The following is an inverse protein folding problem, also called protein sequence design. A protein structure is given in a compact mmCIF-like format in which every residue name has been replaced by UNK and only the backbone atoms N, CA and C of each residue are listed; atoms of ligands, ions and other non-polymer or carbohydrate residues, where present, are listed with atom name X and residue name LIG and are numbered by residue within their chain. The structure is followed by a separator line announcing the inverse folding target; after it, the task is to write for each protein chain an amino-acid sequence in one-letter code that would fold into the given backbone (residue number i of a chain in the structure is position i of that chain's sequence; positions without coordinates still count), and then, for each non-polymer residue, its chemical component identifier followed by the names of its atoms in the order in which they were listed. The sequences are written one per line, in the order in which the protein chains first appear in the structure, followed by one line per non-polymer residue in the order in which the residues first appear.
data_IF_294137517477
#
_entry.id   IF_294137517477
#
_cell.length_a   1.000
_cell.length_b   1.000
_cell.length_c   1.000
_cell.angle_alpha   90.00
_cell.angle_beta   90.00
_cell.angle_gamma   90.00
#
_symmetry.space_group_name_H-M   'P 1'
#
loop_
_entity.id
_entity.type
_entity.pdbx_description
1 polymer ?
#
# COMPACT_ATOMS: atom_id res chain seq x y z
N UNK A 1 5.26 13.21 -1.53
CA UNK A 1 4.42 12.02 -0.61
C UNK A 1 4.08 10.53 -1.93
N UNK A 2 3.66 11.33 -2.84
CA UNK A 2 3.17 9.97 -3.73
C UNK A 2 3.85 9.42 -4.45
N UNK A 3 5.20 10.10 -5.04
CA UNK A 3 6.58 9.34 -5.22
C UNK A 3 7.00 8.14 -4.43
N UNK A 4 7.04 8.72 -2.90
CA UNK A 4 7.51 7.84 -2.16
C UNK A 4 6.85 6.44 -2.15
N UNK A 5 5.65 7.00 -2.19
CA UNK A 5 4.28 5.33 -1.76
C UNK A 5 4.74 4.18 -3.05
N UNK A 6 4.52 5.04 -4.36
CA UNK A 6 5.03 4.01 -5.54
C UNK A 6 6.64 3.22 -5.12
N UNK A 7 7.18 4.05 -5.09
CA UNK A 7 8.80 3.25 -4.57
C UNK A 7 8.79 2.39 -3.69
N UNK A 8 8.12 2.86 -2.84
CA UNK A 8 8.09 1.56 -1.12
C UNK A 8 7.35 0.24 -1.88
N UNK A 9 6.38 0.44 -2.66
CA UNK A 9 5.55 -0.86 -3.55
C UNK A 9 6.48 -1.60 -4.19
N UNK A 10 7.28 -0.99 -5.01
CA UNK A 10 8.18 -1.45 -6.13
C UNK A 10 9.48 -2.44 -5.37
N UNK A 11 9.48 -1.53 -3.68
CA UNK A 11 10.98 -2.40 -3.39
C UNK A 11 10.49 -3.24 -2.89
N UNK A 12 9.39 -3.60 -2.06
CA UNK A 12 8.27 -4.73 -1.38
C UNK A 12 8.60 -5.88 -2.24
N UNK A 13 7.98 -5.17 -3.19
CA UNK A 13 7.68 -6.17 -4.72
C UNK A 13 8.52 -6.83 -5.09
N UNK A 14 9.61 -6.15 -5.63
CA UNK A 14 11.29 -6.82 -5.55
C UNK A 14 11.68 -7.80 -4.84
N UNK A 15 11.61 -7.24 -3.75
CA UNK A 15 11.87 -8.42 -2.51
C UNK A 15 11.20 -9.67 -2.67
N UNK A 16 9.85 -9.62 -2.83
CA UNK A 16 9.11 -10.73 -3.02
C UNK A 16 9.44 -11.23 -4.60
N UNK A 17 9.62 -11.03 -5.19
CA UNK A 17 9.92 -11.69 -6.66
C UNK A 17 11.57 -12.26 -6.03
N UNK A 18 12.30 -11.47 -5.56
CA UNK A 18 13.67 -12.38 -5.64
C UNK A 18 13.43 -13.46 -4.76
N UNK A 19 12.44 -13.30 -3.54
CA UNK A 19 12.15 -15.14 -3.17
C UNK A 19 11.30 -15.70 -3.99
N UNK A 20 10.53 -15.60 -4.52
CA UNK A 20 9.32 -16.04 -5.35
C UNK A 20 10.36 -17.14 -6.79
N UNK A 21 11.56 -16.42 -6.75
CA UNK A 21 12.27 -16.76 -8.06
C UNK A 21 13.24 -17.50 -7.58
N UNK A 22 13.68 -17.61 -5.78
CA UNK A 22 14.90 -18.42 -5.44
C UNK A 22 15.84 -19.81 -6.32
N UNK A 23 14.18 -20.62 -6.81
CA UNK A 23 14.76 -21.67 -7.21
C UNK A 23 14.37 -21.88 -8.46
N UNK A 24 14.60 -20.91 -9.31
CA UNK A 24 14.95 -20.55 -11.15
C UNK A 24 16.19 -20.97 -10.95
N UNK A 25 16.98 -21.90 -11.85
CA UNK A 25 18.05 -22.40 -12.28
C UNK A 25 18.87 -20.79 -12.70
N UNK A 26 19.73 -20.62 -12.95
CA UNK A 26 20.94 -19.63 -13.92
C UNK A 26 20.37 -19.59 -15.62
N UNK A 27 19.96 -20.42 -15.82
CA UNK A 27 19.72 -20.52 -17.41
C UNK A 27 18.36 -19.62 -17.46
N UNK A 28 17.45 -19.62 -16.67
CA UNK A 28 16.23 -18.02 -16.19
C UNK A 28 16.65 -17.16 -15.87
N UNK A 29 17.82 -16.50 -15.99
CA UNK A 29 18.05 -14.97 -15.83
C UNK A 29 17.50 -13.62 -16.38
N UNK A 30 17.53 -14.23 -17.55
CA UNK A 30 16.32 -13.15 -18.44
C UNK A 30 15.06 -13.32 -17.90
N UNK A 31 14.81 -13.91 -17.59
CA UNK A 31 13.29 -14.26 -17.49
C UNK A 31 12.96 -13.49 -15.82
N UNK A 32 14.40 -13.68 -14.64
CA UNK A 32 14.63 -13.04 -13.95
C UNK A 32 14.17 -11.63 -13.95
N UNK A 33 15.29 -10.83 -14.84
CA UNK A 33 15.41 -9.39 -15.00
C UNK A 33 14.20 -8.78 -15.74
N UNK A 34 13.65 -9.63 -17.00
CA UNK A 34 12.18 -9.27 -17.06
C UNK A 34 11.27 -9.17 -15.91
N UNK A 35 11.20 -10.20 -15.02
CA UNK A 35 10.15 -9.69 -14.16
C UNK A 35 10.54 -8.80 -13.03
N UNK A 36 11.62 -8.33 -12.92
CA UNK A 36 12.07 -7.35 -11.92
C UNK A 36 12.22 -6.21 -12.70
N UNK A 37 12.23 -5.94 -13.98
CA UNK A 37 12.10 -4.71 -14.63
C UNK A 37 10.37 -4.35 -14.91
N UNK A 38 9.49 -5.43 -15.03
CA UNK A 38 8.18 -5.33 -15.21
C UNK A 38 7.76 -4.74 -14.17
N UNK A 39 8.05 -5.16 -12.90
CA UNK A 39 7.74 -4.67 -11.30
C UNK A 39 7.91 -2.92 -11.21
N UNK A 40 9.33 -2.82 -11.79
CA UNK A 40 9.73 -1.60 -11.82
C UNK A 40 9.02 -0.58 -12.08
N UNK A 41 8.23 -1.28 -13.90
CA UNK A 41 7.47 -0.22 -14.57
C UNK A 41 6.03 -0.23 -13.63
N UNK A 42 5.63 -0.52 -13.04
CA UNK A 42 4.12 -0.94 -12.10
C UNK A 42 3.25 -1.53 -13.10
N UNK A 43 3.96 -2.77 -13.90
CA UNK A 43 3.50 -3.76 -14.32
C UNK A 43 2.79 -3.42 -15.78
N UNK A 44 3.43 -1.81 -16.49
CA UNK A 44 2.64 -1.08 -17.24
C UNK A 44 3.34 -1.54 -18.82
N UNK A 45 5.13 -1.91 -19.08
CA UNK A 45 5.84 -1.41 -19.86
C UNK A 45 6.65 -3.09 -20.40
N UNK A 46 5.85 -3.70 -20.34
CA UNK A 46 6.45 -5.03 -20.69
C UNK A 46 7.65 -5.42 -22.01
N UNK A 47 7.08 -4.83 -23.27
CA UNK A 47 8.43 -4.43 -24.33
C UNK A 47 9.68 -3.75 -23.79
N UNK A 48 9.73 -2.57 -22.86
CA UNK A 48 10.67 -2.59 -22.04
C UNK A 48 11.39 -3.24 -21.27
N UNK A 49 10.64 -3.34 -20.32
CA UNK A 49 11.17 -4.82 -19.38
C UNK A 49 12.06 -5.89 -20.24
N UNK A 50 11.73 -6.37 -21.47
CA UNK A 50 11.94 -7.25 -22.32
C UNK A 50 13.38 -6.69 -22.14
N UNK A 51 13.44 -5.36 -22.83
CA UNK A 51 15.01 -4.79 -23.09
C UNK A 51 16.21 -4.86 -22.20
N UNK A 52 14.95 -4.41 -20.94
CA UNK A 52 16.50 -4.12 -19.49
C UNK A 52 16.46 -5.44 -19.63
N UNK A 53 15.99 -6.43 -20.02
CA UNK A 53 16.58 -8.11 -19.59
C UNK A 53 17.12 -8.46 -20.25
N UNK A 54 17.51 -7.62 -21.38
CA UNK A 54 18.92 -8.23 -22.53
C UNK A 54 18.17 -9.08 -23.72
N UNK A 55 16.77 -8.75 -23.67
CA UNK A 55 16.63 -9.44 -25.19
C UNK A 55 16.59 -8.26 -26.40
N UNK A 56 17.09 -8.41 -27.31
CA UNK A 56 17.18 -8.01 -28.70
C UNK A 56 15.78 -6.82 -28.95
N UNK A 57 16.27 -5.78 -29.08
CA UNK A 57 14.95 -4.97 -30.18
C UNK A 57 14.55 -5.20 -30.49
N UNK A 58 14.65 -5.70 -31.62
CA UNK A 58 13.63 -6.18 -32.89
C UNK A 58 12.40 -7.29 -32.08
N UNK A 59 13.62 -7.80 -31.20
CA UNK A 59 12.18 -9.11 -30.98
C UNK A 59 11.74 -8.79 -29.06
N UNK A 60 12.14 -7.70 -28.85
CA UNK A 60 11.51 -7.25 -27.24
C UNK A 60 10.07 -7.82 -27.23
N UNK A 61 9.40 -7.01 -27.92
CA UNK A 61 7.92 -6.64 -28.12
C UNK A 61 7.46 -8.25 -28.51
N UNK A 62 7.62 -9.29 -28.85
CA UNK A 62 7.36 -10.61 -29.13
C UNK A 62 7.64 -11.73 -27.67
N UNK A 63 9.26 -11.33 -27.13
CA UNK A 63 9.33 -11.98 -26.33
C UNK A 63 9.06 -11.49 -25.32
N UNK A 64 8.45 -9.92 -24.94
CA UNK A 64 7.32 -9.62 -23.79
C UNK A 64 6.04 -10.44 -23.76
N UNK A 65 5.11 -10.27 -25.07
CA UNK A 65 3.71 -11.23 -25.40
C UNK A 65 4.42 -12.77 -25.27
N UNK A 66 5.62 -13.45 -25.46
CA UNK A 66 5.36 -15.09 -25.10
C UNK A 66 5.53 -15.50 -23.48
N UNK A 67 6.93 -14.36 -23.04
CA UNK A 67 6.94 -14.48 -21.63
C UNK A 67 5.64 -14.50 -20.90
N UNK A 68 4.45 -13.48 -21.56
CA UNK A 68 3.00 -12.94 -20.10
C UNK A 68 2.18 -14.07 -20.94
N UNK A 69 2.04 -15.16 -22.26
CA UNK A 69 1.26 -15.77 -22.55
C UNK A 69 1.14 -17.22 -22.92
N UNK A 70 2.04 -17.50 -23.13
CA UNK A 70 2.69 -19.40 -23.93
C UNK A 70 3.04 -19.80 -22.61
N UNK A 71 2.35 -20.89 -22.86
CA UNK A 71 2.51 -22.22 -21.75
C UNK A 71 3.88 -22.35 -21.28
N UNK A 72 4.46 -22.34 -22.06
CA UNK A 72 6.30 -22.39 -21.92
C UNK A 72 6.59 -21.80 -20.93
N UNK A 73 6.40 -20.67 -20.38
CA UNK A 73 6.79 -19.73 -19.40
C UNK A 73 5.78 -19.80 -18.74
N UNK A 74 4.73 -20.75 -18.01
CA UNK A 74 3.91 -20.74 -16.97
C UNK A 74 4.19 -20.41 -15.52
N UNK A 75 5.64 -20.35 -15.24
CA UNK A 75 6.40 -20.21 -14.05
C UNK A 75 6.75 -18.23 -14.17
N UNK A 76 6.71 -17.89 -15.08
CA UNK A 76 7.01 -16.37 -15.31
C UNK A 76 5.92 -15.81 -15.01
N UNK A 77 4.36 -16.17 -15.22
CA UNK A 77 2.97 -15.76 -15.40
C UNK A 77 2.10 -15.94 -14.07
N UNK A 78 2.68 -17.08 -13.77
CA UNK A 78 2.48 -17.15 -11.99
C UNK A 78 3.12 -16.39 -10.78
N UNK A 79 4.52 -16.10 -11.63
CA UNK A 79 4.86 -14.98 -10.34
C UNK A 79 4.30 -13.76 -10.74
N UNK A 80 3.99 -13.19 -11.91
CA UNK A 80 3.90 -12.10 -12.05
C UNK A 80 2.74 -11.91 -11.44
N UNK A 81 1.49 -13.13 -11.81
CA UNK A 81 0.33 -12.91 -11.32
C UNK A 81 -0.07 -13.09 -9.66
N UNK A 82 0.89 -13.06 -9.32
CA UNK A 82 0.89 -13.31 -7.63
C UNK A 82 1.55 -11.49 -7.06
N UNK A 83 2.36 -11.07 -7.85
CA UNK A 83 2.86 -9.86 -7.66
C UNK A 83 2.32 -8.71 -8.16
N UNK A 84 1.16 -8.97 -9.26
CA UNK A 84 0.31 -7.57 -9.32
C UNK A 84 -0.83 -7.87 -8.17
N UNK A 85 -1.11 -9.04 -7.74
CA UNK A 85 -2.40 -9.43 -6.81
C UNK A 85 -1.61 -8.25 -5.59
N UNK A 86 -0.37 -8.61 -5.21
CA UNK A 86 0.34 -8.07 -4.25
C UNK A 86 0.51 -6.48 -4.32
N UNK A 87 0.70 -5.99 -5.27
CA UNK A 87 0.79 -4.25 -5.96
C UNK A 87 -0.70 -4.04 -5.73
N UNK A 88 -1.62 -4.34 -6.21
CA UNK A 88 -2.71 -4.32 -6.12
C UNK A 88 -3.71 -4.03 -4.48
N UNK A 89 -3.39 -5.11 -3.59
CA UNK A 89 -3.55 -4.70 -2.31
C UNK A 89 -2.14 -3.74 -1.16
N UNK A 90 -1.19 -3.68 -1.85
CA UNK A 90 -0.73 -2.42 -1.06
C UNK A 90 -0.65 -1.32 -1.89
N UNK A 91 -1.22 -0.98 -2.85
CA UNK A 91 -1.59 0.16 -3.78
C UNK A 91 -2.82 0.27 -3.17
N UNK A 92 -3.73 -0.05 -2.50
CA UNK A 92 -5.13 -0.39 -1.57
C UNK A 92 -4.72 -0.26 -0.16
N UNK A 93 -3.83 -0.55 -0.03
CA UNK A 93 -3.43 -0.37 1.38
C UNK A 93 -2.99 1.20 1.67
N UNK A 94 -2.31 1.59 0.94
CA UNK A 94 -1.68 2.88 1.26
C UNK A 94 -2.18 4.32 0.46
N UNK A 95 -3.67 3.81 -0.45
CA UNK A 95 -4.67 4.70 -0.96
C UNK A 95 -5.51 4.91 0.01
N UNK A 96 -5.41 4.24 1.01
CA UNK A 96 -6.39 4.50 2.44
C UNK A 96 -5.61 5.21 3.75
N UNK A 97 -6.22 6.16 4.14
CA UNK A 97 -5.37 6.74 5.09
C UNK A 97 -5.12 5.76 6.24
N UNK A 98 -3.78 5.77 7.07
CA UNK A 98 -4.38 5.09 8.05
C UNK A 98 -5.16 5.33 9.36
N UNK A 99 -5.17 4.28 10.32
CA UNK A 99 -5.57 4.99 11.50
C UNK A 99 -4.93 6.10 12.30
N UNK A 100 -3.39 6.00 12.51
CA UNK A 100 -2.59 6.91 12.86
C UNK A 100 -2.89 8.09 12.34
N UNK A 101 -2.70 8.38 10.73
CA UNK A 101 -2.73 9.63 9.99
C UNK A 101 -4.33 10.11 10.13
N UNK A 102 -5.44 9.43 10.47
CA UNK A 102 -6.53 9.90 11.07
C UNK A 102 -6.73 10.80 12.51
N UNK A 103 -5.65 9.89 13.06
CA UNK A 103 -5.57 10.76 14.46
C UNK A 103 -4.69 11.54 14.64
N UNK A 104 -3.63 11.63 13.57
CA UNK A 104 -2.83 12.99 13.69
C UNK A 104 -3.38 14.07 13.42
N UNK A 105 -4.17 14.02 11.86
CA UNK A 105 -5.22 14.85 11.43
C UNK A 105 -6.05 15.27 12.26
N UNK A 106 -6.78 14.80 13.61
CA UNK A 106 -7.76 14.70 14.07
C UNK A 106 -7.28 15.80 15.22
N UNK A 107 -6.19 15.29 15.72
CA UNK A 107 -5.04 16.09 16.93
C UNK A 107 -4.76 17.36 16.44
N UNK A 108 -4.43 17.51 15.10
CA UNK A 108 -4.20 19.12 14.80
C UNK A 108 -4.98 19.63 14.87
N UNK A 109 -5.93 19.58 14.35
CA UNK A 109 -7.48 20.23 14.37
C UNK A 109 -7.77 20.22 15.61
N UNK A 110 -7.77 19.28 16.72
CA UNK A 110 -8.02 20.12 17.91
C UNK A 110 -7.08 20.90 18.48
N UNK A 111 -5.94 20.84 18.05
CA UNK A 111 -4.81 21.93 18.94
C UNK A 111 -4.90 23.14 18.24
N UNK A 112 -5.94 23.76 16.81
CA UNK A 112 -5.70 24.35 16.14
C UNK A 112 -4.76 24.83 15.19
N UNK A 113 -3.51 23.59 14.71
CA UNK A 113 -2.75 23.29 14.21
C UNK A 113 -3.40 23.28 12.26
N UNK A 114 -4.88 22.68 12.11
CA UNK A 114 -5.24 23.12 10.71
C UNK A 114 -5.68 24.07 10.44
N UNK A 115 -5.38 24.71 9.16
CA UNK A 115 -6.37 25.86 9.14
C UNK A 115 -7.47 25.53 7.59
N UNK A 116 -8.33 26.14 7.47
CA UNK A 116 -9.29 26.43 6.77
C UNK A 116 -9.34 27.80 6.01
N UNK A 117 -10.27 27.29 4.74
CA UNK A 117 -10.59 28.54 3.81
C UNK A 117 -11.83 29.13 3.86
N UNK A 118 -11.85 30.12 4.54
CA UNK A 118 -13.62 30.72 4.08
C UNK A 118 -13.39 31.90 2.99
N UNK A 119 -14.49 32.15 2.46
CA UNK A 119 -15.01 33.38 1.68
C UNK A 119 -15.66 34.57 2.31
N UNK A 120 -15.03 35.37 2.82
CA UNK A 120 -15.32 36.84 3.59
C UNK A 120 -15.42 37.47 1.89
N UNK A 121 -16.81 38.36 2.13
CA UNK A 121 -17.15 39.78 1.32
C UNK A 121 -17.10 40.40 2.47
N UNK A 122 -16.20 41.65 1.82
CA UNK A 122 -16.38 42.39 2.89
C UNK A 122 -17.75 43.50 2.44
N UNK A 123 -17.93 44.70 3.58
CA UNK A 123 -19.02 45.93 3.36
C UNK A 123 -18.75 46.78 1.94
N UNK A 124 -17.87 46.53 1.29
CA UNK A 124 -17.34 46.99 -0.31
C UNK A 124 -18.13 46.37 -0.93
N UNK A 125 -18.38 44.57 -1.07
CA UNK A 125 -18.68 43.82 -1.73
C UNK A 125 -17.61 43.07 -2.52
N UNK A 126 -16.15 44.05 -2.30
CA UNK A 126 -15.19 42.47 -2.77
C UNK A 126 -15.32 41.32 -1.70
N UNK A 127 -14.71 40.34 -2.49
CA UNK A 127 -14.53 38.72 -2.12
C UNK A 127 -13.22 38.80 -1.68
N UNK A 128 -12.81 37.79 -0.63
CA UNK A 128 -11.82 37.29 -0.49
C UNK A 128 -11.90 35.89 -0.40
N UNK A 129 -10.51 35.48 -0.38
CA UNK A 129 -10.33 33.81 0.42
C UNK A 129 -9.56 34.17 1.69
N UNK A 130 -9.92 34.11 2.68
CA UNK A 130 -9.38 34.11 3.82
C UNK A 130 -8.93 32.82 4.69
N UNK A 131 -7.87 32.25 5.48
CA UNK A 131 -7.25 31.13 5.97
C UNK A 131 -7.48 31.22 7.37
N UNK A 132 -8.55 30.50 7.81
CA UNK A 132 -9.13 30.62 9.17
C UNK A 132 -9.03 29.75 10.04
N UNK A 133 -8.39 29.45 11.38
CA UNK A 133 -8.51 28.04 11.93
C UNK A 133 -9.46 27.58 12.21
N UNK A 134 -9.58 26.60 12.64
CA UNK A 134 -10.66 25.48 12.36
C UNK A 134 -11.87 25.78 13.93
N UNK A 135 -13.05 26.41 13.85
CA UNK A 135 -14.21 26.58 14.49
C UNK A 135 -13.97 25.78 15.49
N UNK A 136 -14.52 25.85 17.40
CA UNK A 136 -14.78 25.13 18.28
C UNK A 136 -15.29 24.05 17.93
N UNK A 137 -16.46 24.24 17.15
CA UNK A 137 -17.46 23.08 17.02
C UNK A 137 -16.72 22.28 15.96
N UNK A 138 -15.89 22.34 15.57
CA UNK A 138 -15.15 21.61 14.75
C UNK A 138 -14.35 20.89 15.52
N UNK A 139 -13.41 21.62 16.46
CA UNK A 139 -12.70 20.77 17.01
C UNK A 139 -12.88 19.75 18.16
N UNK A 140 -14.59 20.29 18.48
CA UNK A 140 -15.07 18.97 19.61
C UNK A 140 -15.37 17.82 18.52
N UNK A 141 -16.17 17.73 17.16
CA UNK A 141 -15.87 17.01 16.76
C UNK A 141 -14.52 15.77 16.63
N UNK A 142 -14.01 16.79 16.45
CA UNK A 142 -12.16 16.02 16.61
C UNK A 142 -11.93 14.95 17.26
N UNK A 143 -12.15 15.46 18.57
CA UNK A 143 -11.99 15.09 19.63
C UNK A 143 -13.30 14.11 20.26
N UNK A 144 -14.38 13.96 19.94
CA UNK A 144 -15.04 12.87 20.10
C UNK A 144 -15.28 11.95 18.75
N UNK A 145 -14.15 11.91 17.57
CA UNK A 145 -13.55 10.85 16.68
C UNK A 145 -12.64 10.26 17.59
N UNK A 146 -11.39 11.43 18.02
CA UNK A 146 -10.36 10.81 18.53
C UNK A 146 -10.58 9.90 20.00
N UNK A 147 -11.66 9.94 21.02
CA UNK A 147 -12.27 9.35 21.68
C UNK A 147 -12.48 8.18 21.33
N UNK A 148 -13.72 8.37 20.34
CA UNK A 148 -14.06 7.13 19.74
C UNK A 148 -13.41 5.85 19.32
N UNK A 149 -12.15 6.02 18.44
CA UNK A 149 -11.13 5.69 17.95
C UNK A 149 -10.43 5.30 19.04
N UNK A 150 -9.72 5.76 19.71
CA UNK A 150 -9.09 5.20 21.32
C UNK A 150 -9.83 4.20 22.00
N UNK A 151 -11.33 4.39 22.14
CA UNK A 151 -11.88 3.50 22.51
C UNK A 151 -12.34 2.31 21.80
N UNK A 152 -12.15 2.08 20.84
CA UNK A 152 -12.66 1.47 19.67
C UNK A 152 -11.59 0.49 19.73
N UNK A 153 -10.10 0.77 19.67
CA UNK A 153 -8.75 0.18 19.82
C UNK A 153 -8.34 -0.23 21.23
N UNK A 154 -8.73 0.13 22.45
CA UNK A 154 -8.74 -0.49 23.58
C UNK A 154 -9.83 -1.83 23.68
N UNK A 155 -11.07 -1.69 23.33
CA UNK A 155 -11.59 -3.08 23.09
C UNK A 155 -11.27 -3.95 22.14
N UNK A 156 -10.54 -3.44 21.24
CA UNK A 156 -10.02 -4.44 20.11
C UNK A 156 -9.07 -5.64 20.87
N UNK A 157 -7.74 -4.60 21.40
CA UNK A 157 -6.88 -4.93 22.01
C UNK A 157 -7.10 -6.22 23.54
N UNK A 158 -8.25 -5.72 24.34
CA UNK A 158 -8.98 -6.78 24.90
C UNK A 158 -9.63 -7.74 25.03
N UNK A 159 -10.23 -7.63 23.60
CA UNK A 159 -10.36 -8.93 22.92
C UNK A 159 -9.20 -10.13 22.20
N UNK A 160 -8.37 -9.59 21.49
CA UNK A 160 -7.00 -10.26 21.46
C UNK A 160 -6.81 -10.67 22.16
N UNK A 161 -6.63 -10.32 23.54
CA UNK A 161 -5.48 -11.12 24.64
C UNK A 161 -6.71 -11.73 25.96
N UNK A 162 -7.95 -11.81 25.48
CA UNK A 162 -8.95 -12.70 26.15
C UNK A 162 -9.35 -13.70 25.09
N UNK A 163 -8.63 -13.60 23.54
CA UNK A 163 -8.95 -15.21 22.46
C UNK A 163 -7.23 -15.57 22.76
N UNK A 164 -5.89 -14.93 22.64
CA UNK A 164 -5.07 -15.22 23.30
C UNK A 164 -4.85 -16.59 24.48
N UNK A 165 -5.47 -16.04 25.67
CA UNK A 165 -5.59 -16.55 26.92
C UNK A 165 -6.91 -17.72 26.52
N UNK A 166 -7.38 -18.04 26.07
CA UNK A 166 -8.51 -18.87 25.39
C UNK A 166 -7.83 -19.89 24.31
N UNK A 167 -6.57 -19.59 23.48
CA UNK A 167 -6.12 -20.31 22.69
C UNK A 167 -5.27 -21.07 23.65
N UNK A 168 -4.51 -20.47 24.67
CA UNK A 168 -3.56 -21.13 25.69
C UNK A 168 -3.66 -22.24 26.44
N UNK A 169 -5.26 -22.06 27.49
CA UNK A 169 -5.89 -22.96 28.10
C UNK A 169 -6.01 -24.29 26.64
N UNK A 170 -7.05 -23.84 25.93
CA UNK A 170 -6.95 -25.54 24.91
C UNK A 170 -5.84 -25.71 24.63
N UNK A 171 -4.45 -25.44 24.41
CA UNK A 171 -3.47 -26.08 24.24
C UNK A 171 -3.06 -27.23 25.57
N UNK A 172 -3.11 -26.95 27.00
CA UNK A 172 -2.79 -26.78 27.69
C UNK A 172 -3.80 -28.29 28.09
N UNK A 173 -5.08 -28.17 27.89
CA UNK A 173 -6.11 -28.96 27.93
C UNK A 173 -6.04 -29.87 26.93
N UNK A 174 -5.56 -30.06 25.46
CA UNK A 174 -5.27 -31.12 24.66
C UNK A 174 -3.61 -31.64 24.98
N UNK A 175 -2.49 -31.31 25.04
CA UNK A 175 -1.67 -31.29 25.37
C UNK A 175 -1.28 -31.99 27.16
N UNK A 176 -2.08 -31.80 28.19
CA UNK A 176 -2.57 -32.64 29.45
C UNK A 176 -3.24 -33.80 29.30
N UNK A 177 -3.78 -34.80 28.73
CA UNK A 177 -3.66 -35.84 28.26
C UNK A 177 -3.07 -36.65 28.07
#
# INVERSE_FOLDING_TARGET
MAIDRHRQIVDALTTDAIKLMSDWPSSREKQKQFVLAYIASGFKNATEAARQAGYSDKTANVKASELLTKANFLHVQEVIQILKQNFDKRSTELSIASLVEIQQFHTRVLRGEETDFEVVTSVSGTTSIEEVPPRIKERQKSADSLAKMLSDSENTNRTELALDKLFDKLEEEINGN
#
